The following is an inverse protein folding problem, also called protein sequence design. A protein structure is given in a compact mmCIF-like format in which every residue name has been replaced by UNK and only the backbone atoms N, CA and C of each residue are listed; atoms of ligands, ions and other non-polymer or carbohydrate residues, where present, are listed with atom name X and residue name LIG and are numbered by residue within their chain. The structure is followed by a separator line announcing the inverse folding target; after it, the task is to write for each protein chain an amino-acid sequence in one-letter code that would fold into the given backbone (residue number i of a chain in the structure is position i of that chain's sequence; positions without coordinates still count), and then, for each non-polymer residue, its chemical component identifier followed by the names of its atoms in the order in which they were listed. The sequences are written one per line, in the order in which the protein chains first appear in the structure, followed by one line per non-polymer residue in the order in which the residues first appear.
data_IF_545374210209
#
_entry.id   IF_545374210209
#
_cell.length_a   1.000
_cell.length_b   1.000
_cell.length_c   1.000
_cell.angle_alpha   90.00
_cell.angle_beta   90.00
_cell.angle_gamma   90.00
#
_symmetry.space_group_name_H-M   'P 1'
#
loop_
_entity.id
_entity.type
_entity.pdbx_description
1 polymer ?
#
# COMPACT_ATOMS: atom_id res chain seq x y z
N UNK A 1 17.10 -5.79 -14.08
CA UNK A 1 16.47 -6.87 -13.99
C UNK A 1 14.72 -6.74 -14.59
N UNK A 2 15.04 -8.29 -15.21
CA UNK A 2 13.34 -7.67 -15.48
C UNK A 2 12.37 -9.19 -15.14
N UNK A 3 11.04 -8.49 -14.98
CA UNK A 3 10.64 -9.76 -14.40
C UNK A 3 8.94 -9.94 -15.38
N UNK A 4 8.65 -10.99 -15.03
CA UNK A 4 7.01 -11.35 -16.20
C UNK A 4 6.16 -11.19 -14.90
N UNK A 5 4.85 -11.34 -15.56
CA UNK A 5 3.64 -10.53 -14.67
C UNK A 5 3.61 -11.71 -13.45
N UNK A 6 3.74 -12.77 -13.79
CA UNK A 6 3.51 -13.63 -12.27
C UNK A 6 4.73 -13.83 -11.63
N UNK A 7 5.98 -13.72 -11.80
CA UNK A 7 6.88 -13.33 -11.02
C UNK A 7 6.57 -12.20 -10.21
N UNK A 8 6.35 -10.71 -10.74
CA UNK A 8 6.41 -9.73 -10.04
C UNK A 8 4.78 -9.82 -9.50
N UNK A 9 3.92 -10.09 -9.62
CA UNK A 9 3.17 -10.09 -8.44
C UNK A 9 2.92 -11.09 -7.42
N UNK A 10 3.90 -12.19 -7.60
CA UNK A 10 4.17 -13.07 -6.35
C UNK A 10 5.04 -12.57 -5.61
N UNK A 11 6.17 -11.31 -5.57
CA UNK A 11 7.04 -10.66 -5.30
C UNK A 11 5.82 -9.70 -4.30
N UNK A 12 5.50 -8.87 -5.15
CA UNK A 12 4.68 -7.99 -4.69
C UNK A 12 3.78 -8.64 -3.35
N UNK A 13 3.11 -9.85 -3.57
CA UNK A 13 2.04 -10.20 -2.89
C UNK A 13 0.43 -10.05 -3.93
N UNK A 14 0.28 -9.52 -4.11
CA UNK A 14 -0.73 -9.53 -5.18
C UNK A 14 -1.07 -10.37 -6.29
N UNK A 15 -2.16 -10.41 -7.33
CA UNK A 15 -2.36 -11.59 -8.07
C UNK A 15 -2.25 -10.72 -9.75
N UNK A 16 -1.39 -12.02 -10.68
CA UNK A 16 -1.33 -11.60 -11.62
C UNK A 16 -2.58 -11.02 -12.32
N UNK A 17 -3.98 -11.11 -11.84
CA UNK A 17 -5.26 -10.60 -12.62
C UNK A 17 -5.05 -9.46 -12.08
N UNK A 18 -4.75 -8.95 -11.03
CA UNK A 18 -4.82 -7.37 -10.47
C UNK A 18 -3.89 -6.30 -11.66
N UNK A 19 -2.29 -7.65 -11.26
CA UNK A 19 -1.47 -6.64 -12.53
C UNK A 19 -1.59 -6.14 -13.65
N UNK A 20 -2.49 -6.91 -14.03
CA UNK A 20 -2.83 -6.71 -15.82
C UNK A 20 -4.22 -5.78 -15.38
N UNK A 21 -4.89 -5.71 -14.79
CA UNK A 21 -5.57 -4.99 -14.51
C UNK A 21 -5.23 -3.33 -14.06
N UNK A 22 -4.00 -3.32 -13.83
CA UNK A 22 -3.62 -1.61 -13.48
C UNK A 22 -2.88 -1.52 -15.05
N UNK A 23 -3.01 -2.95 -15.80
CA UNK A 23 -2.15 -2.04 -17.33
C UNK A 23 -3.36 -1.94 -17.95
N UNK A 24 -4.59 -2.25 -17.97
CA UNK A 24 -5.85 -1.76 -18.46
C UNK A 24 -5.99 -0.59 -17.88
N UNK A 25 -6.45 -0.37 -17.11
CA UNK A 25 -6.67 1.10 -16.59
C UNK A 25 -5.50 2.42 -16.92
N UNK A 26 -4.53 1.46 -17.20
CA UNK A 26 -3.37 2.92 -17.13
C UNK A 26 -2.43 3.12 -16.01
N UNK A 27 -2.85 2.28 -14.85
CA UNK A 27 -1.79 3.10 -13.66
C UNK A 27 -0.78 2.68 -13.54
N UNK A 28 -0.26 1.05 -13.99
CA UNK A 28 0.84 0.56 -14.39
C UNK A 28 1.18 0.03 -15.53
N UNK A 29 1.66 0.45 -16.93
CA UNK A 29 1.70 -0.46 -18.02
C UNK A 29 3.14 -0.91 -17.96
N UNK A 30 3.33 -2.58 -18.09
CA UNK A 30 4.81 -3.17 -18.78
C UNK A 30 5.31 -2.20 -19.20
N UNK A 31 7.03 -2.22 -19.15
CA UNK A 31 8.11 -1.81 -19.94
C UNK A 31 7.94 -2.19 -21.37
N UNK A 32 7.49 -3.11 -21.54
CA UNK A 32 7.29 -4.12 -22.91
C UNK A 32 6.88 -5.16 -22.91
N UNK A 33 6.38 -5.62 -24.28
CA UNK A 33 5.90 -6.70 -24.55
C UNK A 33 7.42 -7.67 -25.34
N UNK A 34 7.11 -8.56 -24.86
CA UNK A 34 8.35 -9.29 -25.46
C UNK A 34 7.78 -9.88 -26.75
N UNK A 35 8.86 -10.70 -27.35
CA UNK A 35 8.08 -11.08 -28.84
C UNK A 35 7.30 -12.15 -28.82
N UNK A 36 7.19 -12.86 -27.54
CA UNK A 36 5.77 -14.23 -27.22
C UNK A 36 4.60 -13.37 -26.36
N UNK A 37 4.74 -12.38 -26.59
CA UNK A 37 3.21 -11.57 -26.37
C UNK A 37 3.17 -11.52 -24.57
N UNK A 38 4.34 -11.67 -23.69
CA UNK A 38 4.16 -11.39 -22.60
C UNK A 38 4.64 -9.92 -22.04
N UNK A 39 3.99 -9.38 -21.24
CA UNK A 39 4.20 -8.53 -20.18
C UNK A 39 5.55 -8.61 -19.30
N UNK A 40 6.53 -7.37 -19.75
CA UNK A 40 7.96 -7.15 -18.91
C UNK A 40 7.71 -6.24 -18.13
N UNK A 41 8.21 -6.16 -16.74
CA UNK A 41 8.44 -5.35 -16.00
C UNK A 41 9.84 -5.29 -15.71
N UNK A 42 10.35 -3.88 -15.52
CA UNK A 42 11.90 -3.41 -15.12
C UNK A 42 12.18 -3.10 -13.96
N UNK A 43 12.60 -2.78 -13.37
CA UNK A 43 12.85 -1.54 -12.50
C UNK A 43 12.02 -0.31 -12.25
N UNK A 44 12.21 0.27 -13.07
CA UNK A 44 11.03 1.73 -12.91
C UNK A 44 9.84 1.16 -12.78
N UNK A 45 9.06 0.21 -13.42
CA UNK A 45 7.81 -0.37 -13.18
C UNK A 45 7.56 -1.35 -11.40
N UNK A 46 8.95 -1.54 -11.27
CA UNK A 46 8.67 -2.10 -9.83
C UNK A 46 8.76 -0.94 -8.72
N UNK A 47 9.26 0.30 -9.16
CA UNK A 47 9.31 1.34 -8.27
C UNK A 47 7.97 1.94 -8.21
N UNK A 48 7.62 2.03 -8.99
CA UNK A 48 6.08 2.32 -8.90
C UNK A 48 5.01 1.94 -8.61
N UNK A 49 4.98 0.42 -8.64
CA UNK A 49 4.37 -0.68 -7.92
C UNK A 49 4.18 -0.51 -6.52
N UNK A 50 5.19 -0.15 -6.07
CA UNK A 50 5.41 0.22 -5.12
C UNK A 50 4.37 1.19 -4.47
N UNK A 51 4.88 2.05 -5.09
CA UNK A 51 3.99 3.34 -4.74
C UNK A 51 3.00 3.21 -5.01
N UNK A 52 2.13 2.71 -5.80
CA UNK A 52 0.84 2.36 -5.98
C UNK A 52 0.27 1.89 -4.72
N UNK A 53 1.36 0.38 -4.19
CA UNK A 53 0.40 -0.75 -3.31
C UNK A 53 0.76 0.33 -1.95
N UNK A 54 1.53 1.26 -1.54
CA UNK A 54 1.62 2.56 -0.54
C UNK A 54 -0.01 3.06 -0.17
N UNK A 55 -0.14 3.55 -1.13
CA UNK A 55 -1.50 4.22 -1.53
C UNK A 55 -2.55 3.25 -0.97
N UNK A 56 -2.50 2.67 -1.72
CA UNK A 56 -3.56 1.21 -1.54
C UNK A 56 -3.66 0.86 0.08
N UNK A 57 -2.64 0.92 0.72
CA UNK A 57 -2.19 0.54 2.36
C UNK A 57 -3.22 1.70 2.67
N UNK A 58 -3.27 3.28 2.22
CA UNK A 58 -3.87 3.79 3.02
C UNK A 58 -5.21 3.92 2.49
N UNK A 59 -5.95 3.26 2.15
CA UNK A 59 -7.36 3.41 1.47
C UNK A 59 -7.69 4.37 0.33
N UNK A 60 -6.39 4.85 -0.37
CA UNK A 60 -7.20 5.77 -1.86
C UNK A 60 -7.00 5.15 -3.05
N UNK A 61 -8.20 5.85 -3.39
CA UNK A 61 -8.69 4.93 -4.41
C UNK A 61 -7.95 4.59 -5.62
N UNK A 62 -8.25 3.86 -6.47
CA UNK A 62 -7.11 3.56 -7.75
C UNK A 62 -7.13 5.27 -8.68
N UNK A 63 -8.17 5.38 -8.76
CA UNK A 63 -8.77 6.39 -9.88
C UNK A 63 -7.69 7.66 -9.58
N UNK A 64 -7.66 7.75 -8.17
CA UNK A 64 -6.72 8.73 -7.63
C UNK A 64 -5.10 8.92 -7.60
N UNK A 65 -4.90 7.46 -7.04
CA UNK A 65 -3.31 6.66 -7.18
C UNK A 65 -2.78 7.22 -8.87
N UNK A 66 -4.13 6.83 -10.18
CA UNK A 66 -3.59 6.80 -11.09
C UNK A 66 -3.25 8.25 -11.40
N UNK A 67 -3.98 9.32 -10.82
CA UNK A 67 -3.41 10.82 -11.22
C UNK A 67 -2.13 11.01 -10.54
N UNK A 68 -2.56 10.90 -9.05
CA UNK A 68 -0.98 10.91 -8.49
C UNK A 68 0.46 10.89 -9.53
N UNK A 69 0.45 9.15 -9.89
CA UNK A 69 1.69 8.48 -10.60
C UNK A 69 1.66 8.95 -11.49
N UNK A 70 0.92 9.38 -12.23
CA UNK A 70 0.96 9.91 -13.80
C UNK A 70 1.33 11.64 -14.04
N UNK A 71 1.39 11.89 -12.49
CA UNK A 71 1.45 13.36 -12.66
C UNK A 71 2.84 13.80 -13.20
N UNK A 72 3.12 14.59 -14.15
CA UNK A 72 4.51 15.33 -14.52
C UNK A 72 4.91 15.53 -13.10
N UNK A 73 4.62 16.17 -12.16
CA UNK A 73 5.33 16.35 -10.81
C UNK A 73 5.38 15.33 -9.88
N UNK A 74 4.91 14.35 -10.50
CA UNK A 74 5.19 13.02 -8.91
C UNK A 74 6.83 13.71 -8.73
N UNK A 75 7.02 13.19 -7.29
CA UNK A 75 8.15 13.09 -6.60
C UNK A 75 8.22 12.09 -5.64
N UNK A 76 9.18 10.67 -6.42
CA UNK A 76 8.48 9.68 -5.10
C UNK A 76 9.57 10.03 -3.94
N UNK A 77 10.35 10.52 -3.68
CA UNK A 77 11.14 10.56 -2.71
C UNK A 77 9.73 11.27 -1.62
N UNK A 78 9.54 12.48 -1.87
CA UNK A 78 8.77 13.29 -1.29
C UNK A 78 7.42 12.73 -0.89
N UNK A 79 6.34 11.85 -1.89
CA UNK A 79 5.93 10.57 -2.08
C UNK A 79 5.92 9.79 -0.43
N UNK A 80 6.96 9.24 -0.54
CA UNK A 80 7.57 8.02 0.29
C UNK A 80 7.90 8.57 1.65
N UNK A 81 7.80 10.06 2.10
CA UNK A 81 7.89 10.86 3.19
C UNK A 81 6.58 11.09 3.85
N UNK A 82 6.08 11.39 3.15
CA UNK A 82 4.57 11.68 2.99
C UNK A 82 3.86 10.22 3.79
N UNK A 83 3.89 9.39 3.01
CA UNK A 83 3.44 8.10 3.27
C UNK A 83 3.61 7.50 4.49
N UNK A 84 4.80 7.60 5.07
CA UNK A 84 5.84 7.43 6.26
C UNK A 84 5.07 7.97 7.19
N UNK A 85 5.00 9.56 7.24
CA UNK A 85 3.84 10.41 8.37
C UNK A 85 2.57 9.68 8.42
N UNK A 86 1.91 9.60 7.40
CA UNK A 86 0.62 9.21 7.77
C UNK A 86 0.35 7.66 8.13
N UNK A 87 1.85 6.70 7.94
CA UNK A 87 2.15 5.33 9.00
C UNK A 87 2.27 5.88 10.19
N UNK A 88 2.82 6.41 10.47
CA UNK A 88 3.44 7.56 11.94
C UNK A 88 2.05 7.52 12.93
N UNK A 89 0.76 8.20 11.78
CA UNK A 89 -0.63 8.76 12.75
C UNK A 89 -1.12 7.64 13.18
N UNK A 90 -1.03 6.62 12.00
CA UNK A 90 -2.05 5.44 12.29
C UNK A 90 -1.57 4.43 13.13
N UNK A 91 0.00 4.04 13.01
CA UNK A 91 0.30 3.47 14.54
C UNK A 91 -0.11 4.18 15.67
N UNK A 92 -0.24 5.56 15.67
CA UNK A 92 -0.29 6.27 17.06
C UNK A 92 -1.89 5.95 17.00
N UNK A 93 -2.90 6.12 16.56
CA UNK A 93 -3.88 5.92 16.33
C UNK A 93 -4.75 4.24 16.75
N UNK A 94 -3.71 3.27 16.14
CA UNK A 94 -3.65 2.10 16.87
C UNK A 94 -3.47 1.95 18.06
N UNK A 95 -2.29 2.42 18.47
CA UNK A 95 -1.86 2.13 19.76
C UNK A 95 -2.99 3.02 20.89
N UNK A 96 -3.65 3.85 20.61
CA UNK A 96 -4.64 4.12 21.17
C UNK A 96 -5.97 3.24 21.32
N UNK A 97 -6.57 2.64 19.93
CA UNK A 97 -7.68 1.54 20.45
C UNK A 97 -7.01 0.32 21.17
N UNK A 98 -5.77 0.24 21.03
CA UNK A 98 -5.49 -1.05 21.74
C UNK A 98 -5.49 -0.98 23.26
N UNK A 99 -4.76 0.74 23.85
CA UNK A 99 -4.99 0.54 25.10
C UNK A 99 -6.14 0.81 25.67
N UNK A 100 -7.62 0.93 24.30
CA UNK A 100 -8.61 0.95 25.16
C UNK A 100 -9.46 0.09 25.27
N UNK A 101 -8.77 -1.63 24.49
CA UNK A 101 -9.03 -2.84 24.36
C UNK A 101 -8.26 -3.26 25.76
N UNK A 102 -7.31 -2.87 26.34
CA UNK A 102 -6.62 -3.27 27.35
C UNK A 102 -7.41 -2.65 28.75
N UNK A 103 -7.94 -1.55 27.97
CA UNK A 103 -8.57 -1.16 30.04
C UNK A 103 -10.41 -1.99 30.17
N UNK A 104 -10.22 -2.32 28.91
CA UNK A 104 -11.38 -3.15 28.78
C UNK A 104 -11.28 -4.27 29.20
N UNK A 105 -10.24 -5.26 28.88
CA UNK A 105 -10.23 -6.30 29.37
C UNK A 105 -10.16 -5.95 30.77
N UNK A 106 -9.13 -5.53 31.39
CA UNK A 106 -8.56 -5.17 32.71
C UNK A 106 -10.08 -5.08 33.67
N UNK A 107 -11.08 -4.55 33.12
CA UNK A 107 -12.56 -4.38 34.05
C UNK A 107 -13.16 -5.64 33.57
N UNK A 108 -13.20 -6.52 32.52
CA UNK A 108 -13.76 -7.41 32.36
C UNK A 108 -13.18 -8.22 33.09
N UNK A 109 -11.89 -8.39 33.59
CA UNK A 109 -11.08 -9.56 34.33
C UNK A 109 -11.17 -9.64 35.47
N UNK A 110 -11.98 -8.64 36.02
CA UNK A 110 -11.59 -7.97 37.24
C UNK A 110 -10.57 -7.45 37.99
N UNK A 111 -9.18 -7.02 37.35
CA UNK A 111 -8.30 -6.57 37.65
C UNK A 111 -8.14 -5.07 38.00
N UNK A 112 -9.50 -4.34 37.39
CA UNK A 112 -9.81 -2.97 37.69
C UNK A 112 -10.96 -2.94 37.93
N UNK A 113 -11.58 -1.32 38.83
CA UNK A 113 -12.90 -1.36 37.91
C UNK A 113 -12.81 -0.08 37.41
N UNK A 114 -14.38 0.33 37.01
CA UNK A 114 -14.64 1.84 36.14
C UNK A 114 -13.78 3.03 37.56
N UNK A 115 -14.13 3.03 38.56
CA UNK A 115 -13.65 4.13 39.26
C UNK A 115 -12.57 4.21 39.77
N UNK A 116 -11.80 3.00 39.69
CA UNK A 116 -10.53 3.14 39.74
C UNK A 116 -9.29 4.29 38.59
N UNK A 117 -10.14 4.32 37.55
CA UNK A 117 -9.81 4.78 36.55
C UNK A 117 -9.24 6.42 36.41
N UNK A 118 -9.98 7.19 37.78
CA UNK A 118 -9.51 8.54 37.75
C UNK A 118 -8.31 8.71 38.23
#
# INVERSE_FOLDING_TARGET
MEYTVQKLARLAGITSRTLRYYDEIGILKPARINSSGYRIYGQAEVDRLQQILFYRELDVDLESIKKIVNSPSFDDVKALKEHREKLLTKREQLNLLIANVDKTLAVREGRMTMSDKE
#
